data_IF_137125108118
#
_entry.id   IF_137125108118
#
_cell.length_a   1.000
_cell.length_b   1.000
_cell.length_c   1.000
_cell.angle_alpha   90.00
_cell.angle_beta   90.00
_cell.angle_gamma   90.00
#
_symmetry.space_group_name_H-M   'P 1'
#
loop_
_entity.id
_entity.type
_entity.pdbx_description
1 polymer ?
#
# COMPACT_ATOMS: atom_id res chain seq x y z
N UNK A 1 8.81 -15.73 -0.88
CA UNK A 1 8.46 -14.84 -2.47
C UNK A 1 8.33 -13.31 -1.66
N UNK A 2 7.06 -13.46 -1.02
CA UNK A 2 6.59 -11.72 -0.60
C UNK A 2 8.10 -11.08 0.64
N UNK A 3 8.52 -11.85 1.38
CA UNK A 3 9.27 -11.56 2.21
C UNK A 3 10.58 -10.49 1.45
N UNK A 4 11.20 -11.61 0.49
CA UNK A 4 11.77 -10.66 -0.46
C UNK A 4 11.74 -9.17 -1.03
N UNK A 5 10.29 -8.99 -1.69
CA UNK A 5 9.88 -8.18 -2.20
C UNK A 5 9.63 -7.00 -1.00
N UNK A 6 9.54 -7.19 0.17
CA UNK A 6 9.35 -6.18 1.12
C UNK A 6 10.68 -5.89 1.18
N UNK A 7 11.86 -6.98 1.56
CA UNK A 7 12.99 -6.48 1.88
C UNK A 7 14.39 -5.70 0.62
N UNK A 8 13.31 -6.02 -1.06
CA UNK A 8 13.94 -5.03 -1.87
C UNK A 8 13.30 -3.93 -2.38
N UNK A 9 12.01 -3.84 -1.53
CA UNK A 9 11.15 -2.61 -2.35
C UNK A 9 10.55 -2.22 -0.35
N UNK A 10 11.18 -1.91 0.28
CA UNK A 10 10.62 -1.45 1.87
C UNK A 10 9.60 -0.44 1.82
N UNK A 11 9.97 0.61 0.87
CA UNK A 11 9.04 1.85 0.82
C UNK A 11 7.52 1.90 0.25
N UNK A 12 7.05 0.50 -0.33
CA UNK A 12 6.09 -0.02 -0.43
C UNK A 12 5.33 -0.73 0.78
N UNK A 13 5.87 -0.68 1.99
CA UNK A 13 5.27 -1.30 3.09
C UNK A 13 5.18 -0.66 4.09
N UNK A 14 6.36 0.86 3.96
CA UNK A 14 6.40 1.85 5.32
C UNK A 14 6.14 2.98 4.57
N UNK A 15 5.46 3.62 5.73
CA UNK A 15 5.04 4.98 5.54
C UNK A 15 4.86 6.06 6.65
N UNK A 16 6.01 7.17 6.48
CA UNK A 16 6.23 7.48 7.72
C UNK A 16 6.71 9.49 7.66
N UNK A 17 6.42 10.04 8.43
CA UNK A 17 7.15 11.54 8.26
C UNK A 17 7.99 11.66 8.43
N UNK A 18 8.93 12.71 7.48
CA UNK A 18 10.40 12.89 7.15
C UNK A 18 10.97 12.68 8.58
N UNK A 19 11.03 12.68 9.83
CA UNK A 19 11.49 12.75 10.73
C UNK A 19 12.75 11.20 11.20
N UNK A 20 11.56 10.12 10.17
CA UNK A 20 12.15 9.02 10.50
C UNK A 20 13.35 8.88 9.62
N UNK A 21 14.07 9.64 8.89
CA UNK A 21 15.29 9.50 7.46
C UNK A 21 16.31 9.82 9.03
N UNK A 22 16.38 10.68 9.92
CA UNK A 22 16.96 10.43 10.62
C UNK A 22 16.92 9.90 12.16
N UNK A 23 16.22 9.35 12.09
CA UNK A 23 15.36 8.29 13.33
C UNK A 23 15.18 7.25 13.23
N UNK A 24 15.47 6.36 12.41
CA UNK A 24 15.24 5.23 11.76
C UNK A 24 14.86 3.86 13.31
N UNK A 25 15.38 4.10 14.05
CA UNK A 25 15.20 3.21 15.50
C UNK A 25 14.07 3.64 16.26
N UNK A 26 13.11 4.54 16.01
CA UNK A 26 12.13 5.04 16.16
C UNK A 26 10.47 4.18 15.26
N UNK A 27 10.53 3.59 14.63
CA UNK A 27 10.11 3.03 14.17
C UNK A 27 9.47 1.72 14.94
N UNK A 28 8.29 1.10 14.58
CA UNK A 28 7.48 0.39 15.60
C UNK A 28 7.84 -0.94 15.86
N UNK A 29 8.87 -1.06 14.41
CA UNK A 29 9.25 -2.65 14.15
C UNK A 29 10.52 -2.24 13.20
N UNK A 30 11.92 -2.76 13.32
CA UNK A 30 12.90 -2.50 12.60
C UNK A 30 12.25 -3.02 11.28
N UNK A 31 12.88 -2.06 10.51
CA UNK A 31 12.86 -2.29 9.00
C UNK A 31 13.67 -3.27 8.19
N UNK A 32 13.41 -4.30 8.12
CA UNK A 32 13.94 -5.39 7.39
C UNK A 32 14.45 -5.13 5.75
N UNK A 33 15.85 -5.03 5.57
CA UNK A 33 15.85 -4.38 4.01
C UNK A 33 17.38 -5.94 3.93
N UNK A 34 17.42 -5.60 2.44
CA UNK A 34 18.07 -6.13 1.84
C UNK A 34 20.02 -5.23 1.66
N UNK A 35 21.05 -5.83 1.51
CA UNK A 35 21.83 -5.16 1.52
C UNK A 35 22.73 -4.25 0.19
N UNK A 36 21.95 -4.52 -0.61
CA UNK A 36 21.40 -3.97 -2.03
C UNK A 36 20.98 -2.40 -2.32
N UNK A 37 19.70 -2.94 -1.55
CA UNK A 37 19.15 -1.71 -1.16
C UNK A 37 19.19 -0.57 -0.44
N UNK A 38 20.23 -0.96 0.71
CA UNK A 38 21.38 -0.16 1.93
C UNK A 38 22.11 0.92 0.62
N UNK A 39 22.99 -0.06 -0.02
CA UNK A 39 24.00 0.41 -0.85
C UNK A 39 23.59 1.10 -2.21
N UNK A 40 22.80 0.97 -2.51
CA UNK A 40 21.81 1.52 -3.73
C UNK A 40 21.04 3.20 -2.86
N UNK A 41 21.08 3.13 -1.61
CA UNK A 41 20.71 4.56 -1.22
C UNK A 41 19.20 4.80 -1.48
N UNK A 42 18.22 3.42 -1.83
CA UNK A 42 16.96 2.90 -1.64
C UNK A 42 16.18 3.66 -0.57
N UNK A 43 15.08 4.06 -1.25
CA UNK A 43 13.96 4.78 0.67
C UNK A 43 13.65 3.42 0.74
N UNK A 44 13.87 3.76 2.07
CA UNK A 44 13.38 2.59 3.25
C UNK A 44 11.66 2.69 3.68
N UNK A 45 11.15 3.91 3.06
CA UNK A 45 9.99 4.76 3.51
C UNK A 45 9.53 4.93 2.76
N UNK A 46 7.89 5.61 2.38
CA UNK A 46 7.64 6.76 1.86
C UNK A 46 7.17 7.88 2.73
N UNK A 47 7.78 8.64 2.28
CA UNK A 47 7.63 9.81 2.88
C UNK A 47 6.30 10.78 3.31
N UNK A 48 5.51 10.91 4.33
CA UNK A 48 4.04 11.65 4.46
C UNK A 48 4.10 12.81 5.37
N UNK A 49 2.87 13.72 5.13
CA UNK A 49 3.02 14.94 5.87
C UNK A 49 2.72 14.39 7.31
N UNK A 50 3.53 15.24 8.19
CA UNK A 50 2.21 15.14 9.97
C UNK A 50 0.81 15.11 9.91
N UNK A 51 0.78 14.83 11.07
CA UNK A 51 -0.64 14.19 11.16
C UNK A 51 -1.09 15.64 11.82
N UNK A 52 -2.15 16.49 11.72
CA UNK A 52 -2.11 17.96 11.83
C UNK A 52 -2.94 17.47 13.54
N UNK A 53 -2.80 18.67 14.61
CA UNK A 53 -3.43 18.82 15.83
C UNK A 53 -4.82 19.38 15.00
N UNK A 54 -6.15 18.93 14.77
CA UNK A 54 -7.12 19.78 14.49
C UNK A 54 -7.50 20.98 15.64
N UNK A 55 -8.06 22.24 15.29
CA UNK A 55 -8.26 23.16 16.43
C UNK A 55 -7.37 23.88 16.42
N UNK A 56 -5.56 23.23 16.12
CA UNK A 56 -4.89 24.11 16.57
C UNK A 56 -4.96 25.88 16.05
N UNK A 57 -4.85 26.95 16.53
CA UNK A 57 -4.80 27.92 15.65
C UNK A 57 -3.25 28.59 15.02
N UNK A 58 -2.28 27.34 15.03
CA UNK A 58 -1.38 27.80 14.04
C UNK A 58 -1.31 26.25 13.70
N UNK A 59 -0.66 26.04 12.26
CA UNK A 59 -0.30 24.54 11.64
C UNK A 59 0.30 23.72 12.78
N UNK A 60 -0.07 22.68 13.40
CA UNK A 60 1.13 21.83 14.25
C UNK A 60 0.96 20.73 13.74
N UNK A 61 1.79 19.54 13.63
CA UNK A 61 1.77 18.63 12.97
C UNK A 61 2.57 17.36 13.90
N UNK A 62 1.63 16.54 14.28
CA UNK A 62 2.25 14.97 14.80
C UNK A 62 3.05 13.83 14.12
N UNK A 63 4.78 13.31 14.50
CA UNK A 63 5.16 12.61 13.80
C UNK A 63 4.18 10.78 14.07
N UNK A 64 4.24 10.39 12.85
CA UNK A 64 3.55 9.19 12.90
C UNK A 64 4.10 7.75 11.80
N UNK A 65 4.41 6.92 11.72
CA UNK A 65 4.41 5.93 11.10
C UNK A 65 3.75 4.60 11.19
N UNK A 66 3.36 4.09 10.13
CA UNK A 66 2.71 2.83 9.58
C UNK A 66 3.30 1.69 8.87
N UNK A 67 3.74 1.00 9.61
CA UNK A 67 4.35 -0.46 8.54
C UNK A 67 3.87 -1.87 8.08
N UNK A 68 3.52 -2.18 7.29
CA UNK A 68 2.76 -3.42 7.14
C UNK A 68 4.19 -4.16 6.96
N UNK A 69 3.75 -5.28 7.58
CA UNK A 69 4.58 -6.57 8.21
C UNK A 69 4.05 -7.80 8.06
N UNK A 70 4.75 -8.98 8.23
CA UNK A 70 4.66 -9.92 8.35
C UNK A 70 3.80 -10.63 6.96
N UNK A 71 3.68 -10.14 5.89
CA UNK A 71 2.53 -10.48 5.01
C UNK A 71 2.82 -11.99 4.11
N UNK A 72 1.60 -12.71 4.31
CA UNK A 72 1.48 -14.28 4.17
C UNK A 72 0.67 -13.73 2.59
N UNK A 73 0.55 -14.75 1.78
CA UNK A 73 -0.16 -15.24 0.86
C UNK A 73 -0.60 -16.79 0.82
N UNK A 74 -2.02 -16.97 0.88
CA UNK A 74 -2.34 -18.12 0.82
C UNK A 74 -3.36 -18.65 -1.19
N UNK A 75 -3.07 -19.07 -1.60
CA UNK A 75 -3.99 -20.03 -2.81
C UNK A 75 -4.67 -20.57 -2.44
N UNK A 76 -5.92 -20.94 -3.14
CA UNK A 76 -6.89 -22.11 -3.19
C UNK A 76 -6.36 -22.86 -3.66
N UNK A 77 -6.74 -24.46 -3.01
CA UNK A 77 -7.54 -24.52 -1.85
C UNK A 77 -6.95 -23.58 -0.35
N UNK A 78 -5.77 -23.20 -0.19
CA UNK A 78 -5.49 -22.59 0.79
C UNK A 78 -5.18 -23.98 2.05
N UNK A 79 -4.09 -23.71 2.94
CA UNK A 79 -3.53 -24.67 3.65
C UNK A 79 -2.68 -23.88 4.65
N UNK A 80 -1.98 -22.24 4.88
CA UNK A 80 -1.40 -21.86 5.71
C UNK A 80 -1.68 -20.53 6.10
N UNK A 81 -3.22 -19.93 5.60
CA UNK A 81 -3.72 -18.86 6.72
C UNK A 81 -4.97 -19.58 6.70
N UNK A 82 -5.40 -19.55 7.90
CA UNK A 82 -6.73 -19.33 8.49
C UNK A 82 -7.38 -18.01 8.74
N UNK A 83 -8.42 -18.34 7.62
CA UNK A 83 -9.46 -17.23 7.85
C UNK A 83 -10.12 -16.91 8.64
N UNK A 84 -10.35 -15.26 9.46
CA UNK A 84 -11.42 -15.10 10.80
C UNK A 84 -12.72 -15.57 10.02
N UNK A 85 -13.74 -16.10 10.97
CA UNK A 85 -15.16 -16.35 10.78
C UNK A 85 -15.62 -15.60 9.76
N UNK A 86 -15.58 -14.05 9.90
CA UNK A 86 -16.11 -12.97 8.88
C UNK A 86 -15.95 -13.08 7.59
N UNK A 87 -14.61 -13.50 7.08
CA UNK A 87 -14.34 -13.96 6.04
C UNK A 87 -14.77 -15.34 5.04
N UNK A 88 -15.35 -16.43 6.12
CA UNK A 88 -15.31 -17.73 5.66
C UNK A 88 -14.51 -18.23 5.33
N UNK A 89 -14.50 -19.67 4.21
CA UNK A 89 -13.65 -19.90 4.03
C UNK A 89 -13.04 -19.83 2.35
N UNK A 90 -11.93 -19.88 2.16
CA UNK A 90 -11.14 -19.39 1.03
C UNK A 90 -11.92 -20.46 -0.40
N UNK A 91 -12.47 -19.48 -1.39
CA UNK A 91 -13.14 -19.90 -2.36
C UNK A 91 -12.35 -20.09 -3.36
N UNK A 92 -12.83 -21.21 -4.46
CA UNK A 92 -12.00 -21.57 -5.73
C UNK A 92 -11.95 -20.40 -6.38
N UNK A 93 -10.73 -19.91 -6.82
CA UNK A 93 -9.83 -18.81 -7.78
C UNK A 93 -9.92 -17.34 -7.01
N UNK A 94 -10.05 -17.91 -5.33
CA UNK A 94 -9.54 -16.82 -5.03
C UNK A 94 -8.09 -16.72 -3.94
N UNK A 95 -7.19 -15.73 -3.37
CA UNK A 95 -6.43 -16.06 -2.28
C UNK A 95 -6.56 -15.34 -1.08
N UNK A 96 -6.28 -15.74 0.08
CA UNK A 96 -5.95 -15.03 1.30
C UNK A 96 -4.58 -14.10 1.59
N UNK A 97 -4.95 -13.04 2.25
CA UNK A 97 -3.92 -12.51 2.73
C UNK A 97 -3.58 -12.02 3.59
N UNK A 98 -3.38 -12.40 4.76
CA UNK A 98 -2.50 -12.11 6.08
C UNK A 98 -1.35 -11.31 6.09
N UNK A 99 -1.59 -10.23 6.93
CA UNK A 99 -0.51 -9.15 6.99
C UNK A 99 -1.03 -8.44 8.62
N UNK A 100 0.34 -7.68 9.05
CA UNK A 100 0.04 -7.32 10.04
C UNK A 100 0.80 -5.70 10.27
N UNK A 101 -0.38 -4.75 10.69
CA UNK A 101 -0.30 -3.84 10.27
C UNK A 101 0.27 -2.60 11.61
N UNK A 102 1.26 -2.38 11.79
CA UNK A 102 1.91 -1.61 13.02
C UNK A 102 1.77 -0.30 12.76
N UNK A 103 1.04 0.82 13.43
CA UNK A 103 0.93 2.25 13.55
C UNK A 103 1.58 2.68 15.02
N UNK A 104 2.45 3.58 14.56
CA UNK A 104 3.05 4.62 15.28
C UNK A 104 2.44 5.77 15.50
N UNK A 105 2.18 6.45 16.63
CA UNK A 105 2.11 8.08 16.46
C UNK A 105 2.41 8.68 17.84
N UNK A 106 3.44 9.73 17.65
CA UNK A 106 3.59 10.48 18.58
C UNK A 106 2.79 11.22 19.24
N UNK A 107 2.89 10.90 20.86
CA UNK A 107 2.22 11.43 21.76
C UNK A 107 2.83 12.56 22.76
N UNK A 108 2.53 13.61 22.31
CA UNK A 108 3.62 14.54 23.35
C UNK A 108 3.64 14.20 24.91
N UNK A 109 4.34 14.78 25.46
CA UNK A 109 4.77 14.57 26.59
C UNK A 109 3.55 15.82 27.86
N UNK A 110 3.24 15.80 28.74
CA UNK A 110 2.59 16.46 29.09
C UNK A 110 3.26 17.71 29.78
N UNK A 111 4.02 17.96 30.09
CA UNK A 111 5.33 18.71 30.00
C UNK A 111 5.71 19.12 29.24
N UNK A 112 5.85 19.03 27.65
CA UNK A 112 5.59 19.83 26.59
C UNK A 112 4.14 20.56 26.46
N UNK A 113 3.32 19.91 26.40
CA UNK A 113 1.92 20.28 26.30
C UNK A 113 1.86 21.36 27.29
N UNK A 114 2.29 21.51 28.36
CA UNK A 114 2.16 22.89 29.42
C UNK A 114 2.77 23.55 29.39
N UNK A 115 3.99 23.17 28.75
CA UNK A 115 5.16 24.23 28.73
C UNK A 115 4.62 25.00 26.84
N UNK A 116 3.91 24.53 26.10
CA UNK A 116 3.31 25.09 25.09
C UNK A 116 2.44 25.96 24.80
N UNK A 117 0.99 25.21 26.26
CA UNK A 117 -0.45 25.96 26.14
C UNK A 117 -0.12 27.35 26.09
N UNK A 118 0.89 28.11 27.13
CA UNK A 118 0.56 29.80 26.72
C UNK A 118 0.98 30.14 25.91
N UNK A 119 1.48 29.91 24.40
CA UNK A 119 2.01 30.43 23.60
C UNK A 119 0.38 30.05 22.54
N UNK A 120 0.08 28.75 22.91
CA UNK A 120 -1.27 28.82 21.88
C UNK A 120 -2.35 29.31 22.38
N UNK A 121 -2.21 29.57 23.17
CA UNK A 121 -3.88 30.93 23.86
C UNK A 121 -3.81 31.87 23.40
N UNK A 122 -2.03 32.51 23.59
CA UNK A 122 -2.29 33.95 23.28
C UNK A 122 -2.40 33.67 21.42
N UNK A 123 -2.07 32.98 20.83
CA UNK A 123 -2.54 32.79 19.74
C UNK A 123 -3.94 32.52 18.93
N UNK A 124 -4.51 31.68 19.71
CA UNK A 124 -5.73 31.53 19.74
C UNK A 124 -6.86 32.92 20.08
N UNK A 125 -6.77 33.56 21.26
CA UNK A 125 -7.13 34.77 20.97
C UNK A 125 -6.67 35.98 20.17
N UNK A 126 -5.62 35.81 19.60
CA UNK A 126 -5.19 36.83 18.67
C UNK A 126 -6.05 36.45 17.17
N UNK A 127 -6.46 35.02 17.10
CA UNK A 127 -7.21 34.08 15.84
C UNK A 127 -8.36 34.71 15.77
N UNK A 128 -8.99 34.51 17.00
CA UNK A 128 -10.22 34.55 17.62
C UNK A 128 -11.20 36.07 16.60
N UNK A 129 -10.10 37.01 17.11
CA UNK A 129 -10.61 38.73 16.08
C UNK A 129 -10.33 38.75 14.59
N UNK A 130 -10.63 37.37 13.90
CA UNK A 130 -10.31 37.73 12.13
C UNK A 130 -11.95 36.82 11.64
N UNK A 131 -12.47 36.33 12.56
CA UNK A 131 -13.52 35.40 12.23
C UNK A 131 -14.56 36.46 11.68
N UNK A 132 -14.45 37.20 10.66
CA UNK A 132 -15.45 37.56 9.62
C UNK A 132 -15.97 36.34 8.83
N UNK A 133 -17.39 36.13 8.79
CA UNK A 133 -18.03 34.90 8.21
C UNK A 133 -17.85 35.33 6.75
N UNK A 134 -17.12 35.64 6.29
CA UNK A 134 -17.20 35.11 4.80
C UNK A 134 -16.01 34.73 3.82
N UNK A 135 -16.84 33.82 3.20
CA UNK A 135 -16.11 32.70 2.03
C UNK A 135 -14.73 33.10 1.98
N UNK A 136 -13.82 31.26 2.57
CA UNK A 136 -13.09 31.40 2.38
C UNK A 136 -12.69 31.03 0.61
N UNK A 137 -12.52 31.88 -0.37
CA UNK A 137 -11.94 31.99 -1.32
C UNK A 137 -10.49 31.91 -1.16
N UNK A 138 -9.47 30.55 -1.64
CA UNK A 138 -7.58 30.60 -1.05
C UNK A 138 -7.21 31.92 -2.24
N UNK A 139 -6.80 32.87 -1.33
CA UNK A 139 -6.18 33.80 -1.68
C UNK A 139 -4.89 33.39 -2.73
N UNK A 140 -4.24 33.39 -4.37
CA UNK A 140 -3.90 33.01 -4.81
C UNK A 140 -2.53 33.59 -4.17
N UNK A 141 -1.79 32.52 -3.25
CA UNK A 141 0.04 33.19 -3.23
C UNK A 141 -0.01 32.99 -2.04
N UNK A 142 -0.66 32.51 -0.90
CA UNK A 142 -0.20 32.38 0.34
C UNK A 142 0.35 30.48 0.35
N UNK A 143 1.93 30.93 0.87
CA UNK A 143 2.23 29.28 0.76
C UNK A 143 1.58 29.03 1.83
N UNK A 144 1.22 27.29 1.96
CA UNK A 144 0.86 26.82 3.20
C UNK A 144 2.13 26.96 3.73
N UNK A 145 1.34 27.65 5.22
CA UNK A 145 2.22 27.45 6.64
C UNK A 145 2.66 26.33 6.88
N UNK A 146 4.16 26.01 6.52
CA UNK A 146 5.14 24.61 7.10
C UNK A 146 4.48 24.28 8.54
N UNK A 147 3.79 23.08 8.55
CA UNK A 147 3.41 22.48 9.50
C UNK A 147 4.49 22.79 11.49
N UNK A 148 4.14 23.53 12.06
CA UNK A 148 5.71 23.28 13.06
C UNK A 148 5.04 22.18 13.67
N UNK A 149 6.28 21.12 13.28
CA UNK A 149 6.16 19.52 14.28
C UNK A 149 7.10 19.23 15.41
N UNK A 150 5.73 19.11 16.35
CA UNK A 150 6.44 18.51 17.99
C UNK A 150 7.77 17.74 17.72
N UNK A 151 8.69 17.97 18.99
CA UNK A 151 9.18 17.20 19.30
C UNK A 151 9.24 15.48 19.58
N UNK A 152 9.56 14.42 18.97
CA UNK A 152 9.16 13.36 19.10
C UNK A 152 10.20 12.76 19.55
N UNK A 153 9.96 11.81 20.90
CA UNK A 153 10.71 11.50 21.91
C UNK A 153 10.66 10.05 21.58
N UNK A 154 9.82 9.32 21.63
CA UNK A 154 8.77 8.28 21.99
C UNK A 154 7.65 8.15 20.50
N UNK A 155 7.30 6.89 19.89
CA UNK A 155 6.02 6.25 19.43
C UNK A 155 4.97 5.66 20.45
N UNK A 156 4.15 5.98 20.32
CA UNK A 156 2.88 5.15 20.93
C UNK A 156 2.66 3.81 19.80
N UNK A 157 3.09 3.16 19.68
CA UNK A 157 2.53 1.92 18.93
C UNK A 157 2.14 0.82 19.24
N UNK A 158 0.89 0.32 18.61
CA UNK A 158 0.19 -1.06 18.67
C UNK A 158 -0.02 -1.74 17.04
N UNK A 159 -0.26 -3.04 16.96
CA UNK A 159 -0.15 -3.38 16.18
C UNK A 159 -1.35 -4.51 15.66
N UNK A 160 -1.89 -4.19 14.47
CA UNK A 160 -3.09 -5.51 14.35
C UNK A 160 -3.08 -6.60 13.21
N UNK A 161 -3.76 -7.42 13.35
CA UNK A 161 -3.74 -8.70 12.17
C UNK A 161 -4.84 -8.09 11.34
N UNK A 162 -4.59 -8.38 9.97
CA UNK A 162 -5.36 -7.86 8.73
C UNK A 162 -5.50 -9.06 7.91
N UNK A 163 -6.67 -9.13 7.47
CA UNK A 163 -6.84 -10.36 6.76
C UNK A 163 -7.62 -10.06 5.51
N UNK A 164 -7.41 -10.71 4.62
CA UNK A 164 -7.91 -9.87 3.45
C UNK A 164 -8.11 -10.84 1.95
N UNK A 165 -9.12 -10.91 1.52
CA UNK A 165 -9.50 -11.99 0.75
C UNK A 165 -9.70 -11.57 -1.03
N UNK A 166 -8.89 -11.87 -1.88
CA UNK A 166 -8.99 -11.57 -2.92
C UNK A 166 -8.61 -12.16 -4.55
N UNK A 167 -8.79 -11.93 -5.46
CA UNK A 167 -9.32 -12.53 -7.02
C UNK A 167 -7.98 -11.65 -7.60
N UNK A 168 -7.96 -12.66 -9.11
CA UNK A 168 -7.19 -11.77 -9.65
C UNK A 168 -8.04 -11.95 -11.25
N UNK A 169 -7.77 -11.01 -11.94
CA UNK A 169 -8.63 -10.75 -13.26
C UNK A 169 -7.81 -10.08 -14.10
N UNK A 170 -8.20 -10.20 -15.59
CA UNK A 170 -7.48 -9.63 -16.45
C UNK A 170 -8.55 -8.21 -16.71
N UNK A 171 -7.55 -7.11 -17.55
CA UNK A 171 -8.34 -6.11 -17.91
C UNK A 171 -7.97 -4.51 -18.76
N UNK A 172 -8.46 -3.88 -19.45
CA UNK A 172 -7.94 -2.65 -19.73
C UNK A 172 -7.27 -1.83 -18.54
N UNK A 173 -6.44 -0.99 -18.89
CA UNK A 173 -5.94 0.25 -18.24
C UNK A 173 -5.34 1.16 -19.18
N UNK A 174 -6.29 1.85 -19.16
CA UNK A 174 -5.86 3.31 -20.38
C UNK A 174 -6.22 2.41 -21.73
N UNK A 175 -5.80 2.43 -22.67
CA UNK A 175 -5.69 2.14 -24.60
C UNK A 175 -6.53 0.20 -24.15
N UNK A 176 -7.65 0.30 -25.09
CA UNK A 176 -8.65 -1.05 -24.98
C UNK A 176 -7.46 -2.02 -25.62
N UNK A 177 -6.74 -1.94 -25.87
CA UNK A 177 -5.79 -3.16 -25.78
C UNK A 177 -4.58 -3.57 -25.00
N UNK A 178 -4.58 -2.18 -24.43
CA UNK A 178 -3.65 -2.73 -23.32
C UNK A 178 -3.75 -3.94 -22.06
N UNK A 179 -3.82 -4.91 -21.52
CA UNK A 179 -4.39 -5.75 -21.05
C UNK A 179 -3.37 -5.79 -19.88
N UNK A 180 -4.06 -6.30 -18.56
CA UNK A 180 -3.58 -6.05 -17.42
C UNK A 180 -3.85 -7.16 -16.38
N UNK A 181 -2.86 -7.36 -15.83
CA UNK A 181 -3.20 -8.63 -14.57
C UNK A 181 -3.29 -7.96 -13.27
N UNK A 182 -4.66 -7.68 -12.85
CA UNK A 182 -5.57 -6.96 -11.83
C UNK A 182 -5.70 -7.81 -10.59
N UNK A 183 -5.18 -7.34 -9.50
CA UNK A 183 -5.59 -7.46 -8.11
C UNK A 183 -7.06 -7.27 -7.81
N UNK A 184 -7.82 -8.02 -7.32
CA UNK A 184 -9.42 -7.21 -6.88
C UNK A 184 -9.38 -7.61 -5.45
N UNK A 185 -9.87 -6.41 -4.60
CA UNK A 185 -10.03 -7.47 -3.25
C UNK A 185 -11.80 -7.42 -2.99
N UNK A 186 -12.03 -8.56 -2.50
CA UNK A 186 -13.21 -9.25 -2.13
C UNK A 186 -13.97 -8.74 -1.07
N UNK A 187 -12.83 -8.75 0.40
CA UNK A 187 -13.23 -8.92 2.30
C UNK A 187 -11.66 -8.67 2.44
N UNK A 188 -12.10 -7.51 3.31
CA UNK A 188 -11.09 -7.59 4.47
C UNK A 188 -11.27 -7.23 5.75
N UNK A 189 -10.70 -8.30 7.04
CA UNK A 189 -11.21 -8.03 8.42
C UNK A 189 -10.00 -7.26 9.01
N UNK A 190 -10.01 -6.17 10.17
CA UNK A 190 -9.29 -6.40 10.91
C UNK A 190 -9.11 -6.87 11.97
N UNK A 191 -9.06 -7.75 12.84
CA UNK A 191 -8.87 -8.46 13.80
C UNK A 191 -8.76 -8.16 15.09
N UNK A 192 -9.43 -8.12 16.14
CA UNK A 192 -10.10 -8.00 17.78
C UNK A 192 -10.12 -6.23 17.86
N UNK A 193 -10.64 -5.54 16.47
CA UNK A 193 -10.81 -4.42 16.84
C UNK A 193 -11.79 -3.75 17.81
N UNK A 194 -12.42 -2.93 18.72
CA UNK A 194 -13.31 -2.67 19.47
C UNK A 194 -13.59 -1.61 19.63
N UNK A 195 -14.59 -0.30 19.38
CA UNK A 195 -15.85 -1.11 19.61
C UNK A 195 -15.89 -1.45 17.68
N UNK A 196 -17.10 -2.34 17.76
CA UNK A 196 -17.44 -2.42 16.18
C UNK A 196 -17.50 -1.19 15.19
N UNK A 197 -18.11 0.19 15.43
CA UNK A 197 -18.37 1.24 14.85
C UNK A 197 -16.60 1.98 14.32
N UNK A 198 -15.66 1.13 15.41
CA UNK A 198 -14.18 1.62 15.31
C UNK A 198 -13.30 0.94 14.38
N UNK A 199 -14.10 -0.51 14.44
CA UNK A 199 -13.54 -1.12 12.71
C UNK A 199 -13.50 -1.16 12.09
N UNK A 200 -15.28 -0.98 11.79
CA UNK A 200 -15.80 -0.58 10.38
C UNK A 200 -15.20 0.66 9.69
N UNK A 201 -14.99 1.46 10.42
CA UNK A 201 -13.97 2.89 10.21
C UNK A 201 -12.89 2.42 9.50
N UNK A 202 -12.09 1.69 10.44
CA UNK A 202 -10.85 1.74 10.16
C UNK A 202 -10.62 0.33 8.91
N UNK A 203 -11.40 -0.42 9.05
CA UNK A 203 -11.87 -1.39 7.69
C UNK A 203 -11.94 -0.69 6.31
N UNK A 204 -13.17 0.30 6.68
CA UNK A 204 -13.44 1.12 5.33
C UNK A 204 -12.54 1.98 4.91
N UNK A 205 -11.61 2.75 5.87
CA UNK A 205 -10.35 3.43 5.49
C UNK A 205 -9.23 2.50 4.53
N UNK A 206 -9.19 1.10 5.44
CA UNK A 206 -7.96 0.50 4.73
C UNK A 206 -8.39 -0.16 3.47
N UNK A 207 -9.92 -0.28 3.31
CA UNK A 207 -10.26 -0.81 2.39
C UNK A 207 -9.96 0.04 0.94
N UNK A 208 -10.34 1.53 1.29
CA UNK A 208 -10.02 2.44 0.42
C UNK A 208 -8.95 2.28 -0.07
N UNK A 209 -7.96 2.89 0.84
CA UNK A 209 -6.41 3.11 0.46
C UNK A 209 -6.19 1.86 -0.22
N UNK A 210 -6.20 0.79 0.08
CA UNK A 210 -5.93 -0.90 -0.93
C UNK A 210 -6.23 -0.67 -2.25
N UNK A 211 -7.68 -0.35 -2.78
CA UNK A 211 -8.70 0.04 -3.79
C UNK A 211 -8.12 1.18 -4.49
N UNK A 212 -7.80 2.11 -3.77
CA UNK A 212 -7.50 3.22 -4.58
C UNK A 212 -6.09 3.34 -5.10
N UNK A 213 -5.34 3.42 -3.72
CA UNK A 213 -4.02 3.80 -3.31
C UNK A 213 -2.88 2.49 -3.99
N UNK A 214 -2.80 1.29 -3.33
CA UNK A 214 -1.96 0.11 -3.45
C UNK A 214 -2.11 -0.81 -4.61
N UNK A 215 -3.22 -1.29 -4.85
CA UNK A 215 -3.49 -2.59 -5.86
C UNK A 215 -3.33 -1.88 -7.44
N UNK A 216 -4.10 -0.72 -7.84
CA UNK A 216 -3.60 -0.07 -8.70
C UNK A 216 -2.40 -0.41 -9.24
N UNK A 217 -1.33 -0.18 -8.38
CA UNK A 217 0.37 0.07 -8.80
C UNK A 217 0.98 -1.52 -8.34
N UNK A 218 0.05 -2.46 -8.01
CA UNK A 218 0.56 -3.86 -8.31
C UNK A 218 0.06 -4.24 -9.91
N UNK A 219 -0.70 -3.79 -10.64
CA UNK A 219 -1.07 -3.98 -11.50
C UNK A 219 0.16 -4.74 -12.48
N UNK A 220 0.04 -5.73 -13.13
CA UNK A 220 1.15 -5.99 -14.22
C UNK A 220 0.79 -6.39 -15.60
N UNK A 221 1.55 -5.26 -16.39
CA UNK A 221 1.26 -5.24 -18.13
C UNK A 221 1.80 -7.05 -18.20
N UNK A 222 0.97 -7.80 -18.67
CA UNK A 222 1.14 -9.15 -19.48
C UNK A 222 2.52 -8.81 -20.62
N UNK A 223 2.65 -7.92 -21.04
CA UNK A 223 3.90 -8.10 -21.86
C UNK A 223 5.26 -7.88 -21.40
N UNK A 224 4.98 -7.97 -19.50
CA UNK A 224 6.26 -7.90 -18.26
C UNK A 224 6.32 -9.03 -17.95
N UNK A 225 4.95 -9.75 -18.07
CA UNK A 225 5.51 -10.98 -17.39
C UNK A 225 5.94 -12.12 -18.33
N UNK A 226 5.67 -11.94 -19.11
CA UNK A 226 6.56 -12.73 -20.36
C UNK A 226 8.05 -12.60 -20.53
N UNK A 227 8.89 -13.15 -20.37
CA UNK A 227 10.04 -13.22 -20.18
C UNK A 227 10.02 -12.95 -22.01
N UNK A 228 11.14 -12.23 -22.02
CA UNK A 228 11.46 -11.33 -23.34
C UNK A 228 11.76 -12.42 -24.51
N UNK A 229 10.71 -13.21 -25.29
CA UNK A 229 10.87 -14.52 -25.91
C UNK A 229 11.83 -14.48 -27.16
N UNK A 230 11.64 -13.24 -27.83
CA UNK A 230 12.61 -12.89 -28.74
C UNK A 230 13.67 -12.88 -28.38
N UNK A 231 13.97 -12.53 -27.04
CA UNK A 231 15.32 -12.11 -26.75
C UNK A 231 16.46 -13.96 -26.07
N UNK A 232 15.52 -14.36 -25.47
CA UNK A 232 15.87 -15.73 -25.18
C UNK A 232 16.10 -16.50 -26.55
N UNK A 233 15.49 -16.11 -27.35
CA UNK A 233 14.94 -17.68 -28.37
C UNK A 233 16.03 -16.87 -29.54
N UNK A 234 16.73 -15.83 -29.95
CA UNK A 234 17.73 -14.81 -30.37
C UNK A 234 19.25 -15.79 -29.24
N UNK A 235 18.77 -15.60 -28.15
CA UNK A 235 20.29 -15.98 -26.94
C UNK A 235 20.78 -17.49 -27.40
N UNK A 236 19.40 -18.33 -27.92
CA UNK A 236 19.82 -19.57 -28.46
C UNK A 236 19.90 -19.92 -29.97
N UNK A 237 19.72 -18.57 -30.38
CA UNK A 237 20.76 -18.74 -32.07
C UNK A 237 19.43 -19.21 -33.41
N UNK A 238 18.14 -18.70 -32.83
CA UNK A 238 16.87 -19.06 -33.43
C UNK A 238 16.98 -17.71 -34.20
N UNK A 239 17.59 -17.61 -35.88
CA UNK A 239 16.94 -16.30 -36.22
C UNK A 239 15.39 -16.53 -36.54
N UNK A 240 14.55 -15.62 -35.74
CA UNK A 240 13.62 -15.65 -36.28
C UNK A 240 13.03 -14.51 -37.52
N UNK A 241 12.76 -15.07 -38.66
CA UNK A 241 12.40 -13.73 -39.78
C UNK A 241 10.75 -13.52 -39.70
N UNK A 242 10.03 -13.80 -38.70
CA UNK A 242 8.57 -13.98 -38.36
C UNK A 242 8.51 -13.01 -36.87
N UNK A 243 7.20 -12.30 -37.13
CA UNK A 243 7.06 -11.14 -35.81
C UNK A 243 6.29 -12.26 -34.73
N UNK A 244 6.79 -12.58 -33.64
CA UNK A 244 6.56 -13.29 -32.83
C UNK A 244 5.35 -12.18 -31.76
N UNK A 245 4.37 -12.56 -31.85
CA UNK A 245 3.61 -11.18 -30.45
C UNK A 245 2.99 -12.04 -29.40
N UNK A 246 2.68 -12.25 -28.21
CA UNK A 246 1.89 -12.66 -27.22
C UNK A 246 0.69 -11.56 -26.80
N UNK A 247 -0.46 -12.58 -27.32
CA UNK A 247 -1.86 -12.14 -26.91
C UNK A 247 -2.85 -12.50 -25.71
N UNK A 248 -2.78 -11.87 -24.38
CA UNK A 248 -3.54 -12.75 -23.55
C UNK A 248 -4.60 -12.93 -24.47
N UNK A 249 -5.18 -14.32 -24.63
CA UNK A 249 -6.48 -15.02 -25.18
C UNK A 249 -7.57 -14.87 -24.36
N UNK A 250 -8.71 -14.26 -25.04
CA UNK A 250 -9.94 -13.99 -24.10
C UNK A 250 -10.06 -15.54 -23.89
N UNK A 251 -10.73 -16.01 -22.89
CA UNK A 251 -10.71 -16.97 -22.52
C UNK A 251 -11.22 -17.99 -23.60
N UNK A 252 -10.36 -18.79 -24.03
CA UNK A 252 -11.35 -19.95 -25.08
C UNK A 252 -11.99 -20.67 -24.17
N UNK A 253 -13.10 -21.59 -24.21
CA UNK A 253 -13.72 -22.09 -24.33
C UNK A 253 -13.44 -23.18 -23.48
N UNK A 254 -11.63 -23.79 -24.16
CA UNK A 254 -11.34 -24.97 -23.65
C UNK A 254 -10.35 -24.22 -22.25
N UNK A 255 -10.38 -23.01 -21.73
CA UNK A 255 -9.49 -22.69 -20.39
C UNK A 255 -10.92 -21.47 -19.66
N UNK A 256 -11.51 -21.94 -18.62
CA UNK A 256 -12.25 -21.43 -18.01
C UNK A 256 -11.98 -20.60 -17.00
N UNK A 257 -11.16 -20.77 -16.08
CA UNK A 257 -10.17 -19.50 -15.79
C UNK A 257 -8.40 -18.93 -15.90
N UNK A 258 -9.16 -17.62 -16.38
CA UNK A 258 -7.29 -16.96 -16.99
C UNK A 258 -7.75 -15.27 -16.55
N UNK A 259 -6.91 -15.38 -15.19
CA UNK A 259 -5.48 -15.96 -14.90
C UNK A 259 -6.47 -16.85 -14.02
N UNK A 260 -6.22 -17.94 -13.40
CA UNK A 260 -6.36 -19.35 -12.71
C UNK A 260 -5.51 -19.19 -11.43
N UNK A 261 -6.36 -19.39 -10.04
CA UNK A 261 -5.68 -19.67 -8.78
C UNK A 261 -6.59 -21.20 -8.50
N UNK A 262 -5.52 -21.67 -8.36
CA UNK A 262 -5.89 -23.39 -8.10
C UNK A 262 -4.77 -24.28 -7.35
N UNK A 263 -4.35 -25.26 -6.68
CA UNK A 263 -3.57 -26.17 -6.80
C UNK A 263 -2.39 -25.46 -5.70
N UNK A 264 -2.59 -24.60 -5.14
CA UNK A 264 -1.92 -23.66 -5.13
C UNK A 264 -0.69 -22.92 -5.48
N UNK A 265 -1.22 -22.70 -6.73
CA UNK A 265 -0.60 -21.85 -8.06
C UNK A 265 -1.60 -20.62 -8.64
N UNK A 266 -0.53 -19.48 -8.88
CA UNK A 266 -1.44 -18.39 -10.04
C UNK A 266 -0.63 -19.28 -11.36
N UNK A 267 -1.43 -19.26 -12.33
CA UNK A 267 -1.30 -20.12 -13.83
C UNK A 267 -2.01 -18.45 -14.87
N UNK A 268 -1.13 -18.49 -15.69
CA UNK A 268 -2.04 -17.44 -16.48
C UNK A 268 -1.53 -18.23 -18.19
N UNK A 269 -2.33 -17.82 -18.55
CA UNK A 269 -2.34 -18.58 -20.19
C UNK A 269 -2.66 -17.37 -20.83
N UNK A 270 -1.67 -17.94 -22.23
CA UNK A 270 -1.42 -16.56 -23.45
C UNK A 270 -0.99 -17.53 -24.35
N UNK A 271 -2.07 -16.72 -25.48
CA UNK A 271 -1.55 -17.46 -26.93
C UNK A 271 -0.62 -16.55 -27.38
N UNK A 272 0.17 -17.45 -27.96
CA UNK A 272 1.85 -16.88 -29.43
C UNK A 272 0.79 -16.78 -30.36
N UNK A 273 1.17 -15.22 -30.82
CA UNK A 273 0.53 -15.55 -32.62
C UNK A 273 2.06 -15.01 -33.24
N UNK A 274 2.73 -15.69 -34.43
CA UNK A 274 3.28 -15.80 -35.14
C UNK A 274 2.48 -15.31 -36.51
N UNK A 275 3.68 -14.24 -36.81
CA UNK A 275 2.98 -13.31 -38.38
C UNK A 275 4.36 -13.48 -39.25
N UNK A 276 4.19 -13.69 -40.31
CA UNK A 276 5.11 -13.72 -41.80
C UNK A 276 5.47 -12.39 -41.55
N UNK A 277 6.78 -11.62 -42.05
CA UNK A 277 6.99 -10.66 -41.95
C UNK A 277 7.77 -10.45 -43.44
#
# INVERSE_FOLDING_TARGET
MIRHVMRQRPSLFNYATAFFSNHPKLFCVPIEVAPEVKTAGNPLFTEQNPLPVFGAPSPIGLNWCLQLTDVRIDLHPGNAVGLPPELGALAAQHLAIQMRGCFGLDCPSEDLIRDLLPAVEVLATASGQQDSPHTVVPARGTSPRTPVVLPTRRLSCFCLELFAVAHFEWGAIGAPDSQWLKLRLDGLEVVDLKPAGMEDLVECYVRTVLRLGLLPRLSQPIESMILNLTDLLRKQGMAIGQRITLQPTPTPVDVPNNPAVESDQLMAFIKLVVEEV
#
